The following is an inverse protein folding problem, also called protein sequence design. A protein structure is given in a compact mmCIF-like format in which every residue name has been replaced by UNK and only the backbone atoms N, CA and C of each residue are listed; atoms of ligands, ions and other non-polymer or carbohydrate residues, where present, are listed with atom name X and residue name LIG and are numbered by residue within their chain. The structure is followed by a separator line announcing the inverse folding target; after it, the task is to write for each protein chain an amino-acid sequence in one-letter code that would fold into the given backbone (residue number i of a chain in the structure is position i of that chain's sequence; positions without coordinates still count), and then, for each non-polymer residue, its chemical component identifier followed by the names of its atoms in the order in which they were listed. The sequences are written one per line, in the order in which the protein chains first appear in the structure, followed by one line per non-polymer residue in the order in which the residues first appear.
data_IF_090507946980
#
_entry.id   IF_090507946980
#
_cell.length_a   1.000
_cell.length_b   1.000
_cell.length_c   1.000
_cell.angle_alpha   90.00
_cell.angle_beta   90.00
_cell.angle_gamma   90.00
#
_symmetry.space_group_name_H-M   'P 1'
#
loop_
_entity.id
_entity.type
_entity.pdbx_description
1 polymer ?
#
# COMPACT_ATOMS: atom_id res chain seq x y z
N UNK A 1 0.44 -38.48 -16.89
CA UNK A 1 -0.02 -38.43 -17.72
C UNK A 1 -0.98 -37.59 -17.87
N UNK A 2 -0.48 -36.70 -19.02
CA UNK A 2 -1.16 -35.47 -19.41
C UNK A 2 -2.19 -35.24 -20.10
N UNK A 3 -3.64 -34.67 -19.44
CA UNK A 3 -4.48 -34.91 -20.11
C UNK A 3 -5.09 -32.90 -20.55
N UNK A 4 -4.05 -32.54 -21.58
CA UNK A 4 -4.75 -31.07 -21.67
C UNK A 4 -5.63 -31.39 -22.70
N UNK A 5 -7.35 -31.02 -22.04
CA UNK A 5 -8.49 -30.99 -23.07
C UNK A 5 -8.43 -29.42 -23.94
N UNK A 6 -8.29 -29.23 -25.60
CA UNK A 6 -8.39 -28.57 -26.27
C UNK A 6 -10.39 -28.21 -26.08
N UNK A 7 -10.65 -27.31 -25.32
CA UNK A 7 -12.09 -26.61 -25.94
C UNK A 7 -11.68 -25.94 -27.26
N UNK A 8 -12.11 -26.30 -28.41
CA UNK A 8 -12.21 -25.81 -29.61
C UNK A 8 -13.14 -24.68 -29.54
N UNK A 9 -12.87 -23.90 -30.22
CA UNK A 9 -13.92 -22.84 -31.07
C UNK A 9 -14.24 -21.54 -30.35
N UNK A 10 -14.26 -21.00 -31.07
CA UNK A 10 -14.37 -19.25 -31.35
C UNK A 10 -13.99 -18.38 -30.68
N UNK A 11 -13.49 -17.43 -31.60
CA UNK A 11 -12.83 -16.20 -30.82
C UNK A 11 -13.40 -15.39 -29.51
N UNK A 12 -13.19 -15.52 -28.63
CA UNK A 12 -12.87 -14.59 -27.59
C UNK A 12 -12.21 -13.04 -27.69
N UNK A 13 -12.38 -12.33 -27.94
CA UNK A 13 -11.79 -11.00 -28.01
C UNK A 13 -11.54 -11.59 -26.98
N UNK A 14 -9.92 -11.85 -26.10
CA UNK A 14 -9.56 -11.94 -24.89
C UNK A 14 -9.95 -10.64 -23.79
N UNK A 15 -11.16 -11.00 -22.49
CA UNK A 15 -10.95 -9.68 -22.02
C UNK A 15 -10.01 -9.16 -21.24
N UNK A 16 -9.55 -7.97 -21.85
CA UNK A 16 -8.27 -7.13 -20.67
C UNK A 16 -8.87 -7.15 -19.85
N UNK A 17 -8.13 -8.29 -18.97
CA UNK A 17 -7.65 -8.61 -17.53
C UNK A 17 -7.67 -6.70 -16.90
N UNK A 18 -8.62 -6.44 -16.02
CA UNK A 18 -9.01 -5.18 -15.72
C UNK A 18 -7.49 -5.11 -14.40
N UNK A 19 -6.87 -4.40 -14.33
CA UNK A 19 -6.13 -4.21 -13.66
C UNK A 19 -6.19 -2.72 -12.63
N UNK A 20 -6.01 -2.86 -11.58
CA UNK A 20 -6.00 -1.42 -10.81
C UNK A 20 -4.27 -0.90 -9.99
N UNK A 21 -3.90 -0.39 -9.46
CA UNK A 21 -2.63 0.26 -8.78
C UNK A 21 -3.37 0.79 -7.78
N UNK A 22 -2.61 0.50 -6.61
CA UNK A 22 -2.43 1.14 -5.51
C UNK A 22 -1.37 2.12 -4.98
N UNK A 23 -1.48 2.66 -4.19
CA UNK A 23 -0.43 3.21 -2.84
C UNK A 23 -0.09 2.74 -1.55
N UNK A 24 1.08 2.14 -1.10
CA UNK A 24 1.27 1.84 -0.07
C UNK A 24 2.46 2.86 0.40
N UNK A 25 2.48 3.45 1.72
CA UNK A 25 3.87 3.74 2.42
C UNK A 25 4.09 2.47 3.47
N UNK A 26 5.75 2.58 3.53
CA UNK A 26 6.07 1.94 4.35
C UNK A 26 6.57 3.14 5.73
N UNK A 27 6.02 3.26 6.75
CA UNK A 27 6.23 4.38 7.64
C UNK A 27 7.52 4.83 7.82
N UNK A 28 7.67 5.39 8.79
CA UNK A 28 9.35 5.54 9.22
C UNK A 28 9.31 4.52 10.26
N UNK A 29 9.02 4.08 10.99
CA UNK A 29 8.79 3.26 11.95
C UNK A 29 9.27 1.61 11.41
N UNK A 30 8.30 1.11 10.25
CA UNK A 30 8.68 0.02 9.77
C UNK A 30 9.94 0.43 9.20
N UNK A 31 10.74 1.19 8.45
CA UNK A 31 11.98 1.32 8.25
C UNK A 31 12.87 1.22 8.93
N UNK A 32 12.96 2.01 10.29
CA UNK A 32 13.65 2.11 11.58
C UNK A 32 13.96 0.76 11.86
N UNK A 33 12.67 -0.09 11.92
CA UNK A 33 12.49 -1.68 12.57
C UNK A 33 12.71 -2.16 11.67
N UNK A 34 13.60 -1.91 10.70
CA UNK A 34 14.49 -3.02 9.59
C UNK A 34 12.98 -4.22 9.02
N UNK A 35 11.87 -3.84 8.81
CA UNK A 35 10.98 -4.35 8.10
C UNK A 35 10.37 -4.15 6.65
N UNK A 36 11.60 -3.55 6.19
CA UNK A 36 11.00 -3.18 4.35
C UNK A 36 10.80 -4.62 3.90
N UNK A 37 11.94 -5.54 3.88
CA UNK A 37 11.81 -6.62 3.27
C UNK A 37 10.87 -7.27 3.37
N UNK A 38 10.67 -7.97 4.61
CA UNK A 38 9.33 -8.72 5.07
C UNK A 38 8.02 -7.98 4.65
N UNK A 39 7.90 -7.16 4.59
CA UNK A 39 6.36 -6.43 3.94
C UNK A 39 6.81 -6.60 2.56
N UNK A 40 7.97 -6.10 1.99
CA UNK A 40 7.99 -6.00 0.58
C UNK A 40 7.54 -7.52 0.22
N UNK A 41 8.53 -8.12 0.91
CA UNK A 41 8.05 -9.68 0.45
C UNK A 41 6.31 -10.58 0.52
N UNK A 42 5.96 -9.92 1.27
CA UNK A 42 4.48 -10.36 1.35
C UNK A 42 3.71 -9.60 0.04
N UNK A 43 3.61 -8.74 -0.36
CA UNK A 43 2.96 -7.95 -1.45
C UNK A 43 3.76 -8.96 -2.61
N UNK A 44 4.55 -9.06 -2.91
CA UNK A 44 5.12 -10.18 -4.18
C UNK A 44 4.98 -11.31 -3.61
N UNK A 45 4.94 -12.17 -2.77
CA UNK A 45 3.97 -13.61 -2.04
C UNK A 45 2.67 -13.40 -2.69
N UNK A 46 1.78 -12.11 -2.63
CA UNK A 46 0.57 -12.36 -3.24
C UNK A 46 0.35 -12.00 -4.79
N UNK A 47 1.43 -12.30 -5.39
CA UNK A 47 1.60 -12.25 -6.66
C UNK A 47 0.96 -10.41 -7.06
N UNK A 48 1.55 -10.19 -6.60
CA UNK A 48 0.87 -8.14 -6.48
C UNK A 48 2.32 -7.78 -7.09
N UNK A 49 2.26 -6.46 -8.30
CA UNK A 49 3.57 -6.22 -8.97
C UNK A 49 4.02 -5.02 -8.61
N UNK A 50 5.03 -4.85 -8.22
CA UNK A 50 6.24 -3.67 -7.56
C UNK A 50 6.11 -2.58 -9.06
N UNK A 51 5.10 -1.45 -9.12
CA UNK A 51 5.86 -1.23 -10.44
C UNK A 51 5.97 -0.33 -10.24
N UNK A 52 6.34 0.60 -9.01
CA UNK A 52 7.43 1.75 -8.46
C UNK A 52 7.80 1.62 -7.03
N UNK A 53 9.19 2.26 -6.55
CA UNK A 53 9.43 1.62 -5.38
C UNK A 53 10.37 2.86 -5.61
N UNK A 54 10.55 3.56 -4.10
CA UNK A 54 11.23 4.51 -3.75
C UNK A 54 11.25 4.86 -2.42
N UNK A 55 12.80 4.68 -1.22
CA UNK A 55 13.03 5.22 -0.45
C UNK A 55 12.95 6.66 -0.62
N UNK A 56 12.00 7.36 0.47
CA UNK A 56 11.86 8.87 0.09
C UNK A 56 11.67 9.44 1.73
N UNK A 57 12.57 10.58 1.50
CA UNK A 57 12.25 11.48 2.84
C UNK A 57 11.05 12.40 2.68
N UNK A 58 9.76 12.32 3.27
CA UNK A 58 8.55 13.27 3.16
C UNK A 58 8.63 14.91 3.34
N UNK A 59 8.93 15.81 2.83
CA UNK A 59 8.22 17.23 2.84
C UNK A 59 7.06 17.30 3.29
N UNK A 60 7.30 19.01 4.11
CA UNK A 60 5.76 19.23 4.66
C UNK A 60 4.99 19.83 3.12
N UNK A 61 4.82 20.06 2.02
CA UNK A 61 3.96 20.21 0.98
C UNK A 61 3.54 19.36 0.69
N UNK A 62 4.35 17.77 0.74
CA UNK A 62 4.05 16.41 0.38
C UNK A 62 2.75 15.86 1.03
N UNK A 63 3.13 15.85 2.42
CA UNK A 63 2.53 15.52 3.54
C UNK A 63 1.14 16.48 3.59
N UNK A 64 1.21 17.63 3.41
CA UNK A 64 0.12 18.57 3.24
C UNK A 64 -1.14 17.77 2.33
N UNK A 65 -0.28 17.33 1.17
CA UNK A 65 -0.96 17.04 -0.13
C UNK A 65 -2.04 15.50 -0.09
N UNK A 66 -1.01 14.87 0.75
CA UNK A 66 -1.17 13.56 1.22
C UNK A 66 -2.42 13.41 2.11
N UNK A 67 -2.36 13.93 3.21
CA UNK A 67 -3.08 13.96 4.67
C UNK A 67 -4.49 15.49 4.23
N UNK A 68 -4.60 15.75 3.07
CA UNK A 68 -5.27 16.97 2.89
C UNK A 68 -6.47 17.07 3.84
N UNK A 69 -7.20 16.21 3.84
CA UNK A 69 -8.36 15.65 4.65
C UNK A 69 -8.18 16.16 6.32
N UNK A 70 -6.99 16.08 6.58
CA UNK A 70 -6.34 16.09 8.42
C UNK A 70 -5.55 17.67 8.27
N UNK A 71 -5.76 18.43 7.14
CA UNK A 71 -4.76 19.66 7.36
C UNK A 71 -5.78 20.17 8.43
N UNK A 72 -5.67 20.75 9.43
CA UNK A 72 -6.19 22.18 10.61
C UNK A 72 -6.76 21.00 11.60
N UNK A 73 -6.99 19.70 11.29
CA UNK A 73 -7.23 19.26 13.06
C UNK A 73 -6.32 18.99 13.84
N UNK A 74 -6.41 19.10 15.02
CA UNK A 74 -6.10 18.67 16.40
C UNK A 74 -4.64 17.57 16.19
N UNK A 75 -4.44 16.47 15.69
CA UNK A 75 -3.73 15.28 15.40
C UNK A 75 -3.01 15.39 14.69
N UNK A 76 -2.93 16.62 13.45
CA UNK A 76 -2.18 16.72 11.93
C UNK A 76 -0.52 17.42 12.98
N UNK A 77 -0.31 18.13 13.38
CA UNK A 77 1.26 17.87 13.50
C UNK A 77 2.02 17.10 14.00
N UNK A 78 1.39 16.04 15.20
CA UNK A 78 1.70 14.95 15.28
C UNK A 78 2.27 14.03 14.70
N UNK A 79 0.63 13.91 13.25
CA UNK A 79 1.18 12.87 12.04
C UNK A 79 2.19 13.25 11.40
N UNK A 80 2.28 14.89 11.14
CA UNK A 80 3.40 15.41 10.06
C UNK A 80 5.02 15.13 10.63
N UNK A 81 5.21 15.56 12.52
CA UNK A 81 6.11 15.13 12.83
C UNK A 81 6.84 13.36 13.01
N UNK A 82 5.76 12.49 13.29
CA UNK A 82 5.90 11.60 12.65
C UNK A 82 6.16 10.77 11.43
N UNK A 83 5.46 11.20 10.47
CA UNK A 83 6.02 10.69 9.09
C UNK A 83 7.04 11.41 8.43
N UNK A 84 7.49 12.58 8.80
CA UNK A 84 8.85 13.35 8.63
C UNK A 84 10.14 13.18 9.66
N UNK A 85 9.75 12.20 10.48
CA UNK A 85 10.81 11.37 11.48
C UNK A 85 12.07 10.85 10.81
N UNK A 86 11.59 10.16 9.70
CA UNK A 86 12.62 9.52 9.06
C UNK A 86 12.53 9.26 7.34
N UNK A 87 12.55 8.23 6.41
CA UNK A 87 12.50 8.12 5.33
C UNK A 87 11.31 7.16 5.77
N UNK A 88 10.06 7.01 4.35
CA UNK A 88 9.65 6.16 4.57
C UNK A 88 9.58 5.10 3.06
N UNK A 89 9.20 4.32 2.58
CA UNK A 89 9.05 3.52 1.68
C UNK A 89 8.04 3.77 0.86
N UNK A 90 8.06 4.17 -0.33
CA UNK A 90 6.75 4.30 -1.45
C UNK A 90 6.32 3.38 -1.87
N UNK A 91 5.37 2.57 -2.40
CA UNK A 91 5.58 1.48 -3.22
C UNK A 91 4.35 1.91 -4.33
N UNK A 92 4.20 2.27 -5.19
CA UNK A 92 3.22 1.90 -6.64
C UNK A 92 2.62 0.06 -6.58
N UNK A 93 1.81 -0.41 -6.16
CA UNK A 93 0.94 -1.91 -6.44
C UNK A 93 0.39 -2.03 -7.38
N UNK A 94 0.54 -3.15 -8.38
CA UNK A 94 -0.44 -3.24 -9.51
C UNK A 94 -0.74 -4.84 -9.62
N UNK A 95 -2.26 -5.06 -9.32
CA UNK A 95 -2.50 -6.12 -9.33
C UNK A 95 -4.55 -6.23 -10.20
N UNK A 96 -5.04 -7.29 -9.81
CA UNK A 96 -6.19 -7.34 -10.42
C UNK A 96 -6.81 -6.05 -9.62
N UNK A 97 -8.25 -6.11 -10.77
CA UNK A 97 -9.99 -4.95 -9.93
C UNK A 97 -9.66 -5.27 -8.63
N UNK A 98 -9.70 -3.98 -7.65
CA UNK A 98 -9.92 -3.88 -6.43
C UNK A 98 -8.64 -4.21 -5.79
N UNK A 99 -7.47 -4.16 -6.29
CA UNK A 99 -5.98 -4.36 -5.47
C UNK A 99 -6.04 -3.48 -4.42
N UNK A 100 -6.21 -1.93 -4.03
CA UNK A 100 -6.71 -1.49 -2.82
C UNK A 100 -7.07 -2.42 -1.57
N UNK A 101 -8.19 -3.29 -1.84
CA UNK A 101 -8.92 -4.26 -1.05
C UNK A 101 -8.01 -5.34 -0.56
N UNK A 102 -7.35 -5.70 -1.50
CA UNK A 102 -6.44 -6.55 -1.03
C UNK A 102 -5.37 -6.35 -0.63
N UNK A 103 -4.51 -4.99 -1.02
CA UNK A 103 -3.73 -4.59 0.01
C UNK A 103 -4.04 -4.15 1.26
N UNK A 104 -5.26 -3.91 1.87
CA UNK A 104 -5.46 -3.13 2.54
C UNK A 104 -6.20 -4.44 3.86
N UNK A 105 -6.77 -5.90 3.62
CA UNK A 105 -6.96 -7.09 3.82
C UNK A 105 -5.72 -7.24 4.30
N UNK A 106 -4.58 -7.48 4.04
CA UNK A 106 -3.32 -8.17 4.21
C UNK A 106 -2.63 -7.18 4.95
N UNK A 107 -2.66 -5.43 5.05
CA UNK A 107 -2.62 -4.45 5.99
C UNK A 107 -2.77 -4.87 7.39
N UNK A 108 -4.38 -5.28 7.30
CA UNK A 108 -5.21 -5.71 8.75
C UNK A 108 -5.63 -4.27 9.22
N UNK A 109 -6.40 -4.30 10.41
CA UNK A 109 -7.04 -3.00 10.64
C UNK A 109 -6.31 -2.57 11.80
N UNK A 110 -6.69 -1.03 11.25
CA UNK A 110 -6.43 0.30 11.78
C UNK A 110 -5.14 0.39 12.94
N UNK A 111 -6.09 -0.34 13.95
CA UNK A 111 -5.34 -0.38 15.46
C UNK A 111 -4.55 -1.98 15.20
N UNK A 112 -3.08 -2.21 15.43
CA UNK A 112 -2.68 -3.20 15.51
C UNK A 112 -3.27 -4.26 16.62
N UNK A 113 -3.50 -3.68 17.87
CA UNK A 113 -3.86 -4.82 18.97
C UNK A 113 -5.21 -5.45 18.09
N UNK A 114 -5.86 -5.02 17.35
CA UNK A 114 -7.62 -4.90 16.74
C UNK A 114 -7.56 -5.88 15.67
N UNK A 115 -5.89 -6.19 15.04
CA UNK A 115 -5.43 -6.64 13.37
C UNK A 115 -5.40 -7.93 14.06
N UNK A 116 -5.72 -8.99 12.93
CA UNK A 116 -5.77 -10.71 12.95
C UNK A 116 -4.44 -10.95 12.63
N UNK A 117 -3.77 -11.93 13.61
CA UNK A 117 -2.40 -12.70 13.06
C UNK A 117 -2.07 -12.94 11.61
N UNK A 118 -1.62 -12.73 11.02
CA UNK A 118 -0.98 -13.10 9.62
C UNK A 118 -1.20 -11.44 8.79
N UNK A 119 -1.93 -10.66 9.30
CA UNK A 119 -2.05 -9.32 8.89
C UNK A 119 -0.77 -8.71 9.20
N UNK A 120 -0.41 -8.34 8.58
CA UNK A 120 1.31 -6.99 8.46
C UNK A 120 1.22 -6.40 9.93
N UNK A 121 -0.15 -5.43 10.22
CA UNK A 121 -0.40 -5.07 11.66
C UNK A 121 -0.26 -5.96 12.83
N UNK A 122 -0.92 -7.24 12.21
CA UNK A 122 -0.88 -8.15 13.40
C UNK A 122 0.01 -9.20 13.87
N UNK A 123 0.62 -8.92 12.96
CA UNK A 123 1.80 -9.89 13.23
C UNK A 123 3.42 -8.73 13.85
N UNK A 124 3.46 -7.54 12.99
CA UNK A 124 4.53 -6.83 13.43
C UNK A 124 4.41 -5.35 14.06
N UNK A 125 2.86 -4.90 14.33
CA UNK A 125 2.51 -3.54 15.12
C UNK A 125 2.02 -4.19 16.62
N UNK A 126 1.95 -2.85 17.43
CA UNK A 126 1.81 -2.95 18.62
C UNK A 126 0.80 -1.75 19.37
N UNK A 127 1.48 -0.61 18.49
CA UNK A 127 0.38 0.49 18.98
C UNK A 127 0.03 1.53 17.45
N UNK A 128 -1.30 2.24 18.27
CA UNK A 128 -2.09 2.25 16.95
C UNK A 128 -1.54 3.89 16.28
N UNK A 129 -0.61 4.18 16.77
CA UNK A 129 -0.09 5.94 16.24
C UNK A 129 1.25 5.31 15.67
N UNK A 130 1.77 4.07 15.86
CA UNK A 130 2.70 3.73 15.10
C UNK A 130 2.27 2.06 14.48
N UNK A 131 1.58 2.53 13.00
CA UNK A 131 1.30 0.88 12.78
C UNK A 131 1.66 0.90 11.33
N UNK A 132 2.65 1.25 10.69
CA UNK A 132 3.49 0.39 10.04
C UNK A 132 3.68 1.10 8.64
N UNK A 133 2.53 0.67 8.42
CA UNK A 133 1.59 1.34 7.16
C UNK A 133 0.75 1.83 6.75
N UNK A 134 1.22 2.13 5.44
CA UNK A 134 -0.42 3.09 5.16
C UNK A 134 -0.96 1.94 3.42
N UNK A 135 -2.13 2.16 3.25
CA UNK A 135 -2.48 1.56 1.87
C UNK A 135 -3.74 2.72 1.42
N UNK A 136 -3.75 2.83 -0.14
CA UNK A 136 -5.01 3.90 -0.12
C UNK A 136 -6.61 2.95 0.40
N UNK A 137 -7.35 3.36 0.51
CA UNK A 137 -8.78 3.41 1.00
C UNK A 137 -10.14 3.04 0.39
N UNK A 138 -9.99 3.46 -1.41
CA UNK A 138 -10.24 3.14 -2.42
C UNK A 138 -9.39 3.26 -3.65
N UNK A 139 -10.25 2.97 -4.86
CA UNK A 139 -9.85 3.31 -6.00
C UNK A 139 -9.87 4.74 -6.61
N UNK A 140 -10.20 5.50 -5.79
CA UNK A 140 -10.10 7.12 -6.27
C UNK A 140 -8.96 7.87 -5.34
N UNK A 141 -9.08 7.18 -4.34
CA UNK A 141 -7.39 7.57 -3.09
C UNK A 141 -6.47 7.23 -4.01
N UNK A 142 -7.00 5.77 -4.37
CA UNK A 142 -5.06 5.29 -4.99
C UNK A 142 -5.23 6.50 -6.01
N UNK A 143 -5.66 6.89 -6.89
CA UNK A 143 -5.15 7.39 -7.84
C UNK A 143 -4.75 8.95 -7.64
N UNK A 144 -5.35 9.25 -6.75
CA UNK A 144 -4.92 10.68 -6.52
C UNK A 144 -3.50 10.86 -5.64
N UNK A 145 -3.41 9.55 -4.68
CA UNK A 145 -2.00 9.32 -3.99
C UNK A 145 -0.89 8.98 -4.71
N UNK A 146 -1.21 8.09 -5.79
CA UNK A 146 -0.36 7.89 -6.75
C UNK A 146 0.21 8.64 -7.74
N UNK A 147 -0.84 9.81 -7.77
CA UNK A 147 -0.34 11.10 -8.47
C UNK A 147 0.59 11.83 -7.89
N UNK A 148 0.88 11.76 -6.51
CA UNK A 148 1.30 12.75 -5.59
C UNK A 148 2.69 12.31 -5.77
N UNK A 149 2.75 10.90 -5.11
CA UNK A 149 3.93 9.98 -5.09
C UNK A 149 5.17 9.89 -6.71
N UNK A 150 4.19 9.47 -7.09
CA UNK A 150 4.98 8.77 -8.31
C UNK A 150 3.89 9.46 -10.07
N UNK A 151 3.98 10.91 -10.22
CA UNK A 151 3.03 11.61 -10.98
C UNK A 151 3.75 11.38 -12.26
N UNK A 152 4.76 10.62 -12.74
CA UNK A 152 5.35 10.26 -14.29
C UNK A 152 5.30 8.62 -14.72
N UNK A 153 3.78 7.99 -13.50
CA UNK A 153 3.30 6.31 -13.70
C UNK A 153 2.70 6.23 -14.32
#
# INVERSE_FOLDING_TARGET
ISGWVEVGGHGQIGSVAMSDRTLVLLKPDAVERKLVGQVVARFEAKNLDIVAMELRQLDTDTLARHYEEHVGKGFYADLVEFMSRGPVVALALEGPQDTWEVVRAMMGATNPLKSAPGTIRGDFGTLFTENLVHGSDSLASAEREIGIFFPNL
#
